data_IF_195086945338
#
_entry.id   IF_195086945338
#
_cell.length_a   1.000
_cell.length_b   1.000
_cell.length_c   1.000
_cell.angle_alpha   90.00
_cell.angle_beta   90.00
_cell.angle_gamma   90.00
#
_symmetry.space_group_name_H-M   'P 1'
#
loop_
_entity.id
_entity.type
_entity.pdbx_description
1 polymer ?
#
# COMPACT_ATOMS: atom_id res chain seq x y z
N UNK A 1 -19.00 24.09 8.61
CA UNK A 1 -18.88 23.04 8.76
C UNK A 1 -17.26 23.12 7.72
N UNK A 2 -16.11 22.30 8.71
CA UNK A 2 -14.78 22.27 7.88
C UNK A 2 -14.85 21.15 7.16
N UNK A 3 -14.45 21.66 5.47
CA UNK A 3 -14.34 20.51 4.75
C UNK A 3 -13.40 19.44 4.82
N UNK A 4 -13.06 18.80 5.38
CA UNK A 4 -11.85 18.09 5.98
C UNK A 4 -11.41 16.16 5.01
N UNK A 5 -10.85 16.67 3.70
CA UNK A 5 -10.51 15.53 2.75
C UNK A 5 -10.30 14.49 3.45
N UNK A 6 -9.63 14.33 5.29
CA UNK A 6 -9.35 13.36 6.02
C UNK A 6 -10.49 12.59 6.38
N UNK A 7 -11.47 13.59 6.27
CA UNK A 7 -12.68 12.94 6.93
C UNK A 7 -13.61 12.08 5.66
N UNK A 8 -13.30 11.99 4.77
CA UNK A 8 -13.63 11.07 3.29
C UNK A 8 -15.05 11.33 2.75
N UNK A 9 -15.68 12.52 3.19
CA UNK A 9 -16.92 13.24 3.54
C UNK A 9 -18.09 12.70 1.95
N UNK A 10 -17.24 12.23 0.84
CA UNK A 10 -18.03 11.77 -0.32
C UNK A 10 -18.27 10.19 -0.14
N UNK A 11 -17.88 9.86 0.89
CA UNK A 11 -17.93 8.03 1.19
C UNK A 11 -19.63 7.88 2.18
N UNK A 12 -20.51 7.23 1.89
CA UNK A 12 -21.44 7.08 2.92
C UNK A 12 -20.92 6.29 4.24
N UNK A 13 -21.58 6.36 5.35
CA UNK A 13 -20.98 6.03 6.75
C UNK A 13 -21.51 4.46 6.43
N UNK A 14 -20.33 3.59 7.40
CA UNK A 14 -20.98 2.35 7.46
C UNK A 14 -22.24 2.30 7.71
N UNK A 15 -22.51 1.01 7.39
CA UNK A 15 -23.45 0.42 8.23
C UNK A 15 -23.42 -0.16 9.72
N UNK A 16 -24.05 -0.14 10.84
CA UNK A 16 -24.24 -0.38 11.99
C UNK A 16 -23.73 -1.68 12.56
N UNK A 17 -23.84 -2.78 11.21
CA UNK A 17 -24.09 -4.04 11.31
C UNK A 17 -22.69 -4.43 10.68
N UNK A 18 -21.84 -3.69 10.22
CA UNK A 18 -20.75 -3.69 9.58
C UNK A 18 -19.68 -5.10 9.63
N UNK A 19 -19.58 -4.83 11.29
CA UNK A 19 -18.68 -6.44 11.34
C UNK A 19 -19.44 -7.67 10.95
N UNK A 20 -20.92 -7.83 11.25
CA UNK A 20 -21.35 -8.70 11.30
C UNK A 20 -21.73 -9.23 9.75
N UNK A 21 -21.47 -8.12 8.83
CA UNK A 21 -21.62 -8.48 7.21
C UNK A 21 -20.33 -9.10 7.03
N UNK A 22 -19.08 -8.61 7.49
CA UNK A 22 -18.15 -8.97 7.37
C UNK A 22 -18.04 -10.44 8.13
N UNK A 23 -18.39 -11.03 8.60
CA UNK A 23 -18.13 -12.24 9.70
C UNK A 23 -19.17 -13.46 9.01
N UNK A 24 -20.13 -12.46 8.39
CA UNK A 24 -21.48 -13.50 7.33
C UNK A 24 -20.81 -14.08 5.85
N UNK A 25 -19.85 -13.36 5.53
CA UNK A 25 -18.91 -13.79 4.78
C UNK A 25 -18.09 -15.28 4.84
N UNK A 26 -18.71 -16.09 3.62
CA UNK A 26 -17.79 -17.19 3.79
C UNK A 26 -17.58 -17.71 2.19
N UNK A 27 -16.21 -18.34 2.38
CA UNK A 27 -15.53 -18.92 0.56
C UNK A 27 -16.67 -18.82 -0.09
N UNK A 28 -17.76 -20.22 0.31
CA UNK A 28 -18.67 -20.68 -0.92
C UNK A 28 -19.77 -20.10 -1.14
N UNK A 29 -19.54 -18.71 -0.39
CA UNK A 29 -21.35 -17.95 -0.49
C UNK A 29 -20.84 -17.17 -1.55
N UNK A 30 -22.40 -16.90 -2.31
CA UNK A 30 -22.22 -16.22 -3.46
C UNK A 30 -22.25 -14.32 -3.34
N UNK A 31 -21.41 -14.23 -4.42
CA UNK A 31 -21.21 -12.67 -5.06
C UNK A 31 -20.32 -12.19 -3.48
N UNK A 32 -19.17 -12.61 -3.82
CA UNK A 32 -19.01 -12.33 -2.07
C UNK A 32 -17.94 -11.13 -2.35
N UNK A 33 -16.77 -11.11 -3.64
CA UNK A 33 -16.00 -10.25 -4.18
C UNK A 33 -16.72 -8.75 -4.15
N UNK A 34 -18.41 -8.88 -4.86
CA UNK A 34 -19.61 -7.89 -5.13
C UNK A 34 -19.58 -7.08 -3.44
N UNK A 35 -20.19 -7.76 -2.57
CA UNK A 35 -20.13 -7.60 -1.07
C UNK A 35 -19.11 -7.28 -0.57
N UNK A 36 -18.15 -7.82 -0.92
CA UNK A 36 -16.46 -7.17 -0.35
C UNK A 36 -16.41 -5.26 -0.87
N UNK A 37 -16.81 -5.54 -1.98
CA UNK A 37 -16.25 -4.24 -2.94
C UNK A 37 -17.67 -3.05 -2.21
N UNK A 38 -19.06 -3.50 -1.87
CA UNK A 38 -20.43 -2.55 -1.29
C UNK A 38 -19.65 -2.63 -0.12
N UNK A 39 -19.03 -3.30 1.19
CA UNK A 39 -18.62 -2.73 2.18
C UNK A 39 -17.90 -1.77 2.24
N UNK A 40 -16.71 -2.26 0.75
CA UNK A 40 -15.63 -1.20 1.08
C UNK A 40 -15.88 0.54 0.82
N UNK A 41 -16.79 0.45 -0.11
CA UNK A 41 -17.47 2.08 -0.06
C UNK A 41 -17.87 3.25 0.82
N UNK A 42 -17.70 1.78 1.81
CA UNK A 42 -18.13 3.28 2.93
C UNK A 42 -17.03 4.05 3.62
N UNK A 43 -17.23 4.97 4.41
CA UNK A 43 -16.26 5.30 4.87
C UNK A 43 -15.86 4.75 6.18
N UNK A 44 -15.07 3.75 6.48
CA UNK A 44 -14.10 2.98 7.05
C UNK A 44 -13.29 3.19 8.17
N UNK A 45 -13.82 3.96 9.32
CA UNK A 45 -12.83 3.83 10.15
C UNK A 45 -10.92 2.51 10.70
N UNK A 46 -10.41 3.01 11.70
CA UNK A 46 -9.07 2.18 12.03
C UNK A 46 -9.82 0.71 12.19
N UNK A 47 -10.64 0.97 13.27
CA UNK A 47 -10.98 -0.66 13.38
C UNK A 47 -11.78 -1.67 12.44
N UNK A 48 -12.79 -0.88 11.55
CA UNK A 48 -13.61 -1.26 9.99
C UNK A 48 -12.41 -1.85 8.89
N UNK A 49 -11.17 -0.59 8.89
CA UNK A 49 -10.26 -1.38 7.99
C UNK A 49 -9.49 -2.56 8.56
N UNK A 50 -9.36 -2.85 9.70
CA UNK A 50 -8.61 -3.95 9.90
C UNK A 50 -9.67 -5.05 9.91
N UNK A 51 -10.95 -4.73 10.16
CA UNK A 51 -11.80 -5.88 10.28
C UNK A 51 -12.08 -6.29 8.67
N UNK A 52 -11.85 -5.17 7.87
CA UNK A 52 -12.06 -5.34 6.36
C UNK A 52 -10.97 -6.36 5.70
N UNK A 53 -9.86 -6.05 6.48
CA UNK A 53 -8.76 -6.52 5.67
C UNK A 53 -8.09 -7.96 6.40
N UNK A 54 -8.80 -8.24 7.47
CA UNK A 54 -8.28 -9.60 7.73
C UNK A 54 -9.55 -10.59 7.35
N UNK A 55 -10.60 -10.14 6.87
CA UNK A 55 -11.59 -10.58 5.84
C UNK A 55 -11.25 -10.96 4.87
N UNK A 56 -10.86 -10.15 3.83
CA UNK A 56 -10.45 -10.43 2.49
C UNK A 56 -9.12 -11.39 2.62
N UNK A 57 -7.87 -11.24 3.01
CA UNK A 57 -7.35 -12.08 3.55
C UNK A 57 -7.42 -13.14 3.65
N UNK A 58 -8.50 -13.64 4.54
CA UNK A 58 -9.47 -15.26 5.09
C UNK A 58 -9.85 -15.19 3.64
N UNK A 59 -10.90 -14.23 3.11
CA UNK A 59 -10.89 -15.11 1.88
C UNK A 59 -10.41 -15.54 0.86
N UNK A 60 -9.30 -14.98 0.55
CA UNK A 60 -8.17 -15.41 -0.15
C UNK A 60 -7.15 -16.52 0.06
N UNK A 61 -7.04 -16.55 1.53
CA UNK A 61 -6.48 -18.06 2.10
C UNK A 61 -7.81 -19.04 1.68
N UNK A 62 -8.56 -18.97 2.03
CA UNK A 62 -9.68 -19.73 1.87
C UNK A 62 -9.74 -20.22 -0.13
N UNK A 63 -9.53 -19.53 -0.50
CA UNK A 63 -9.52 -19.72 -2.20
C UNK A 63 -10.89 -19.37 -2.69
N UNK A 64 -12.05 -18.16 -2.13
CA UNK A 64 -12.77 -17.54 -2.29
C UNK A 64 -13.23 -17.18 -3.94
N UNK A 65 -14.20 -17.28 -4.40
CA UNK A 65 -14.39 -16.41 -5.46
C UNK A 65 -14.82 -15.19 -5.12
N UNK A 66 -13.42 -14.09 -5.88
CA UNK A 66 -13.45 -12.46 -5.12
C UNK A 66 -14.07 -11.97 -6.92
N UNK A 67 -14.84 -12.32 -7.80
CA UNK A 67 -15.08 -11.72 -9.13
C UNK A 67 -16.28 -10.42 -8.49
N UNK A 68 -16.22 -9.52 -8.72
CA UNK A 68 -15.52 -8.99 -10.13
C UNK A 68 -13.76 -8.33 -9.57
N UNK A 69 -13.45 -8.47 -8.09
CA UNK A 69 -12.08 -7.96 -7.54
C UNK A 69 -11.12 -8.86 -8.32
N UNK A 70 -10.41 -7.89 -8.94
CA UNK A 70 -8.88 -8.45 -10.02
C UNK A 70 -7.88 -8.28 -8.77
N UNK A 71 -7.50 -9.74 -8.46
CA UNK A 71 -6.30 -9.78 -8.30
C UNK A 71 -4.84 -9.45 -8.66
N UNK A 72 -4.47 -8.79 -7.70
CA UNK A 72 -3.34 -7.45 -7.44
C UNK A 72 -2.29 -7.63 -6.14
N UNK A 73 -0.87 -8.52 -7.06
CA UNK A 73 0.48 -8.30 -5.35
C UNK A 73 1.17 -6.77 -5.77
N UNK A 74 1.30 -6.54 -4.48
CA UNK A 74 2.26 -5.59 -4.54
C UNK A 74 3.34 -6.06 -3.23
N UNK A 75 4.26 -5.48 -3.60
CA UNK A 75 5.69 -5.51 -2.94
C UNK A 75 5.76 -4.41 -2.33
N UNK A 76 5.75 -3.67 -0.84
CA UNK A 76 5.57 -2.26 -0.30
C UNK A 76 7.20 -2.63 0.36
N UNK A 77 8.26 -1.53 -0.47
CA UNK A 77 9.06 -1.03 0.37
C UNK A 77 9.23 0.19 1.10
N UNK A 78 9.19 0.22 2.08
CA UNK A 78 8.80 1.80 2.90
C UNK A 78 10.13 1.79 3.24
N UNK A 79 10.32 3.55 3.66
CA UNK A 79 11.70 3.79 4.49
C UNK A 79 10.97 4.51 5.79
N UNK A 80 9.48 4.28 6.26
CA UNK A 80 8.48 4.55 7.49
C UNK A 80 7.86 3.47 7.64
N UNK A 81 7.58 3.42 9.24
CA UNK A 81 6.58 2.42 9.74
C UNK A 81 5.21 2.55 8.40
N UNK A 82 4.36 1.52 8.32
CA UNK A 82 3.41 1.24 7.47
C UNK A 82 2.74 0.72 8.21
N UNK A 83 2.94 -0.02 9.82
CA UNK A 83 1.65 -0.61 10.10
C UNK A 83 0.05 -0.08 10.13
N UNK A 84 0.16 1.41 10.53
CA UNK A 84 -1.14 2.23 10.92
C UNK A 84 -1.95 2.18 9.30
N UNK A 85 -0.87 2.40 8.23
CA UNK A 85 -2.00 2.40 6.87
C UNK A 85 -2.29 1.62 6.25
N UNK A 86 -1.27 0.05 6.47
CA UNK A 86 -1.76 -1.05 5.53
C UNK A 86 -2.77 -1.85 5.69
N UNK A 87 -3.30 -1.55 7.25
CA UNK A 87 -4.39 -1.68 7.16
C UNK A 87 -6.01 -1.72 6.52
N UNK A 88 -5.17 0.10 6.10
CA UNK A 88 -6.28 1.33 5.29
C UNK A 88 -6.35 0.53 3.43
N UNK A 89 -5.23 -0.15 2.89
CA UNK A 89 -4.98 -0.05 1.61
C UNK A 89 -6.45 -1.14 0.98
N UNK A 90 -6.18 -2.04 2.12
CA UNK A 90 -7.54 -3.30 1.09
C UNK A 90 -8.39 -2.49 0.92
N UNK A 91 -8.98 -2.42 1.38
CA UNK A 91 -10.27 -1.04 1.46
C UNK A 91 -10.33 -0.45 0.46
N UNK A 92 -9.48 0.51 0.04
CA UNK A 92 -8.46 1.29 -1.01
C UNK A 92 -8.90 0.41 -2.21
N UNK A 93 -8.23 -0.57 -2.34
CA UNK A 93 -7.97 -0.95 -3.44
C UNK A 93 -9.13 -2.11 -3.56
N UNK A 94 -10.36 -1.99 -3.07
CA UNK A 94 -11.33 -3.40 -2.71
C UNK A 94 -12.82 -2.03 -3.48
N UNK A 95 -12.43 -0.70 -3.20
CA UNK A 95 -12.98 0.25 -3.78
C UNK A 95 -13.18 0.56 -5.27
N UNK A 96 -11.61 0.42 -5.72
CA UNK A 96 -11.37 0.28 -7.06
C UNK A 96 -11.58 -1.00 -8.08
N UNK A 97 -11.94 -2.22 -7.06
CA UNK A 97 -12.00 -3.28 -8.22
C UNK A 97 -11.13 -4.14 -7.71
N UNK A 98 -10.21 -4.10 -6.62
CA UNK A 98 -8.60 -4.91 -6.56
C UNK A 98 -8.85 -5.51 -5.25
N UNK A 99 -8.48 -7.08 -5.32
CA UNK A 99 -8.24 -8.10 -4.47
C UNK A 99 -6.51 -7.95 -4.26
N UNK A 100 -6.38 -6.61 -3.33
CA UNK A 100 -4.94 -6.67 -3.17
C UNK A 100 -4.25 -7.84 -2.39
N UNK A 101 -2.80 -8.21 -2.49
CA UNK A 101 -2.26 -8.81 -1.50
C UNK A 101 -1.28 -8.26 -1.63
N UNK A 102 -0.63 -8.18 -0.20
CA UNK A 102 0.77 -6.88 -0.11
C UNK A 102 2.07 -8.10 1.01
N UNK A 103 2.86 -7.92 0.42
CA UNK A 103 4.05 -7.94 1.07
C UNK A 103 5.04 -6.90 0.98
N UNK A 104 5.28 -6.51 2.59
CA UNK A 104 5.98 -5.65 3.48
C UNK A 104 7.50 -5.86 3.52
N UNK A 105 7.97 -4.91 2.97
CA UNK A 105 9.11 -5.07 3.77
C UNK A 105 9.99 -4.64 4.86
N UNK A 106 10.85 -5.05 5.64
CA UNK A 106 11.56 -4.10 6.83
C UNK A 106 11.61 -2.95 6.70
N UNK A 107 11.21 -2.20 8.07
CA UNK A 107 11.37 -1.01 7.73
C UNK A 107 12.83 -0.51 7.40
N UNK A 108 13.20 0.44 6.42
CA UNK A 108 14.37 1.44 5.91
C UNK A 108 15.39 -0.11 5.56
N UNK A 109 14.74 -0.84 5.09
CA UNK A 109 15.53 -1.80 4.10
C UNK A 109 15.24 -1.99 2.76
N UNK A 110 15.41 -0.76 2.21
CA UNK A 110 14.64 -0.31 0.63
C UNK A 110 15.69 -0.96 0.13
N UNK A 111 17.11 -0.53 0.04
CA UNK A 111 18.02 -1.27 -0.57
C UNK A 111 18.53 -2.30 -0.45
N UNK A 112 18.65 -2.92 0.76
CA UNK A 112 18.77 -4.60 0.83
C UNK A 112 17.74 -5.38 0.39
N UNK A 113 16.55 -5.27 1.28
CA UNK A 113 15.32 -5.88 0.14
C UNK A 113 15.68 -5.94 -1.20
N UNK A 114 15.75 -5.00 -2.18
CA UNK A 114 15.95 -4.96 -3.71
C UNK A 114 17.26 -6.19 -4.13
N UNK A 115 18.05 -5.87 -3.14
CA UNK A 115 19.46 -6.54 -3.73
C UNK A 115 19.28 -7.65 -3.10
N UNK A 116 19.04 -8.31 -2.06
CA UNK A 116 18.73 -9.59 -1.66
C UNK A 116 17.55 -10.41 -2.41
N UNK A 117 16.64 -9.61 -2.04
CA UNK A 117 15.27 -10.19 -2.78
C UNK A 117 14.79 -11.66 -2.43
N UNK A 118 14.70 -11.55 -1.23
CA UNK A 118 14.15 -11.94 -0.38
C UNK A 118 12.58 -12.58 -1.33
N UNK A 119 12.90 -14.32 -1.23
CA UNK A 119 11.15 -14.70 -1.81
C UNK A 119 9.83 -14.31 -0.61
N UNK A 120 10.05 -14.09 0.52
CA UNK A 120 8.72 -13.32 1.31
C UNK A 120 8.44 -12.20 0.80
N UNK A 121 8.96 -11.51 -0.14
CA UNK A 121 8.75 -10.04 -0.55
C UNK A 121 8.23 -10.43 -2.20
N UNK A 122 9.13 -11.31 -2.71
CA UNK A 122 8.84 -11.03 -4.02
C UNK A 122 8.20 -12.37 -4.64
N UNK A 123 7.92 -13.43 -4.05
CA UNK A 123 7.00 -14.64 -4.57
C UNK A 123 5.94 -14.95 -3.85
N UNK A 124 4.78 -15.64 -4.52
CA UNK A 124 5.16 -15.55 -5.78
C UNK A 124 5.02 -14.52 -6.56
N UNK A 125 5.27 -14.49 -7.44
CA UNK A 125 5.43 -13.02 -8.71
C UNK A 125 4.44 -12.17 -8.26
N UNK A 126 5.18 -11.17 -8.15
CA UNK A 126 4.09 -9.77 -7.68
C UNK A 126 3.80 -9.10 -9.07
N UNK A 127 2.83 -8.09 -9.12
CA UNK A 127 2.31 -7.60 -10.01
C UNK A 127 3.29 -5.87 -10.12
N UNK A 128 3.59 -5.40 -9.05
CA UNK A 128 4.49 -4.02 -8.88
C UNK A 128 4.82 -4.35 -7.21
N UNK A 129 6.19 -3.55 -7.59
CA UNK A 129 7.17 -2.47 -6.33
C UNK A 129 6.71 -1.48 -6.04
N UNK A 130 5.97 -0.98 -5.23
CA UNK A 130 6.14 0.48 -4.42
C UNK A 130 7.20 0.64 -3.51
N UNK A 131 7.81 1.55 -4.15
CA UNK A 131 9.17 2.23 -3.43
C UNK A 131 8.24 3.35 -2.86
N UNK A 132 7.85 3.74 -1.38
CA UNK A 132 8.11 4.57 -0.80
C UNK A 132 8.85 5.36 0.50
N UNK A 133 8.99 6.28 0.48
CA UNK A 133 10.19 7.39 1.29
C UNK A 133 9.66 8.54 1.49
N UNK A 134 10.47 8.87 2.74
CA UNK A 134 10.59 10.14 2.84
C UNK A 134 11.90 10.92 2.47
N UNK A 135 11.67 12.05 2.90
CA UNK A 135 13.25 13.26 2.41
C UNK A 135 14.28 12.89 3.42
N UNK A 136 14.36 11.76 4.83
CA UNK A 136 15.32 11.58 5.17
C UNK A 136 15.98 10.80 4.57
N UNK A 137 15.45 9.67 3.73
CA UNK A 137 15.80 8.46 3.04
C UNK A 137 16.52 8.81 2.06
N UNK A 138 16.35 10.16 1.59
CA UNK A 138 16.95 10.44 0.17
C UNK A 138 17.66 11.51 0.69
N UNK A 139 18.29 11.62 2.21
CA UNK A 139 19.18 12.66 2.26
C UNK A 139 19.37 13.93 2.30
N UNK A 140 17.82 14.55 2.10
CA UNK A 140 17.46 15.84 1.52
C UNK A 140 17.13 16.89 2.85
N UNK A 141 17.40 15.89 4.59
CA UNK A 141 17.38 16.74 5.40
C UNK A 141 18.64 17.76 6.02
N UNK A 142 19.78 17.60 5.08
CA UNK A 142 21.36 17.81 5.21
C UNK A 142 21.16 19.31 4.47
N UNK A 143 21.55 20.11 5.60
CA UNK A 143 22.20 21.55 4.98
C UNK A 143 23.14 21.29 4.23
N UNK A 144 23.64 21.89 3.09
CA UNK A 144 24.54 22.07 1.78
C UNK A 144 24.75 23.37 1.58
N UNK A 145 26.39 23.27 1.98
CA UNK A 145 27.02 24.91 1.95
C UNK A 145 27.10 25.32 0.38
N UNK A 146 27.23 24.87 -0.33
CA UNK A 146 27.79 24.25 -1.74
C UNK A 146 26.81 24.75 -3.02
N UNK A 147 26.03 24.52 -3.06
CA UNK A 147 24.66 24.24 -3.12
C UNK A 147 23.72 22.75 -3.68
N UNK A 148 22.28 23.04 -3.47
CA UNK A 148 21.45 21.26 -3.22
C UNK A 148 21.84 20.33 -4.83
N UNK A 149 22.29 21.27 -5.20
CA UNK A 149 22.67 20.13 -7.10
C UNK A 149 23.23 18.75 -6.76
N UNK A 150 24.43 18.48 -5.82
CA UNK A 150 25.15 17.22 -5.39
C UNK A 150 23.76 16.27 -4.93
N UNK A 151 23.17 16.67 -4.00
CA UNK A 151 22.19 16.49 -2.93
C UNK A 151 21.27 15.82 -3.96
N UNK A 152 20.51 16.45 -4.31
CA UNK A 152 19.80 16.21 -5.55
C UNK A 152 20.27 14.95 -6.75
N UNK A 153 21.25 14.97 -6.81
CA UNK A 153 21.90 14.17 -7.77
C UNK A 153 22.09 12.84 -7.19
N UNK A 154 22.55 12.65 -6.01
CA UNK A 154 22.74 11.43 -5.16
C UNK A 154 21.68 10.93 -4.87
N UNK A 155 20.15 11.79 -4.43
CA UNK A 155 19.19 11.32 -4.38
C UNK A 155 18.33 10.90 -5.31
N UNK A 156 19.04 11.03 -6.80
CA UNK A 156 18.12 10.56 -8.12
C UNK A 156 19.06 9.22 -8.32
N UNK A 157 20.02 9.54 -7.70
CA UNK A 157 20.78 8.18 -8.43
C UNK A 157 20.47 6.86 -7.09
N UNK A 158 20.18 7.60 -6.04
CA UNK A 158 19.83 6.32 -4.98
C UNK A 158 18.50 5.39 -5.64
N UNK A 159 17.70 6.32 -5.79
CA UNK A 159 16.75 5.97 -6.57
C UNK A 159 16.23 5.11 -7.50
N UNK A 160 17.40 5.10 -8.69
CA UNK A 160 18.00 4.86 -9.93
C UNK A 160 18.36 3.95 -10.37
N UNK A 161 19.09 3.46 -9.04
CA UNK A 161 19.72 1.90 -8.72
C UNK A 161 18.80 1.42 -7.98
N UNK A 162 18.05 1.38 -7.25
CA UNK A 162 16.66 0.37 -6.85
C UNK A 162 15.52 0.05 -8.21
N UNK A 163 15.31 1.19 -8.71
CA UNK A 163 14.76 0.88 -9.57
C UNK A 163 15.37 0.07 -11.10
N UNK A 164 16.63 -0.09 -11.08
CA UNK A 164 17.38 -0.63 -11.90
C UNK A 164 17.41 -2.17 -11.46
N UNK A 165 17.79 -2.42 -10.40
CA UNK A 165 17.63 -3.85 -9.49
C UNK A 165 16.47 -4.34 -9.55
N UNK A 166 14.70 -3.74 -9.19
CA UNK A 166 14.02 -3.94 -9.22
C UNK A 166 13.78 -4.85 -10.65
N UNK A 167 13.86 -4.03 -12.08
CA UNK A 167 13.71 -4.30 -13.17
C UNK A 167 14.45 -5.28 -13.45
N UNK A 168 15.87 -5.42 -12.88
CA UNK A 168 16.38 -6.53 -13.56
C UNK A 168 16.25 -8.15 -12.84
N UNK A 169 16.20 -7.97 -11.56
CA UNK A 169 15.87 -9.33 -10.72
C UNK A 169 14.25 -9.88 -10.42
N UNK A 170 13.45 -8.36 -10.72
CA UNK A 170 12.06 -8.97 -10.16
C UNK A 170 11.35 -8.74 -11.95
N UNK A 171 11.42 -7.83 -12.29
CA UNK A 171 10.89 -7.59 -13.37
C UNK A 171 9.72 -6.95 -13.39
N UNK A 172 9.21 -7.01 -12.16
CA UNK A 172 8.00 -6.19 -11.51
C UNK A 172 7.67 -4.67 -12.00
N UNK A 173 6.43 -4.17 -12.22
CA UNK A 173 6.20 -2.68 -12.69
C UNK A 173 6.86 -2.06 -11.46
N UNK A 174 7.43 -0.88 -11.14
CA UNK A 174 7.53 -0.06 -9.90
C UNK A 174 7.15 1.02 -10.24
N UNK A 175 6.42 1.50 -9.00
CA UNK A 175 5.67 2.67 -8.43
C UNK A 175 6.53 3.55 -7.42
N UNK A 176 6.55 4.76 -7.78
CA UNK A 176 7.48 5.67 -6.57
C UNK A 176 6.71 6.85 -6.16
N UNK A 177 6.91 6.76 -4.95
CA UNK A 177 5.71 7.55 -4.03
C UNK A 177 6.50 9.15 -4.42
N UNK A 178 6.31 10.26 -4.54
CA UNK A 178 6.60 11.00 -4.46
C UNK A 178 6.36 11.75 -3.12
N UNK A 179 7.99 13.13 -3.13
CA UNK A 179 8.59 13.07 -1.45
C UNK A 179 7.68 14.48 -1.30
N UNK A 180 6.97 14.78 -0.09
CA UNK A 180 5.90 16.05 0.28
C UNK A 180 7.18 16.95 0.74
N UNK A 181 7.52 18.09 0.01
CA UNK A 181 7.83 19.57 0.88
C UNK A 181 7.41 19.28 2.48
N UNK A 182 8.94 19.66 3.12
CA UNK A 182 9.11 19.26 4.32
C UNK A 182 8.04 20.61 5.20
N UNK A 183 7.40 20.31 6.32
CA UNK A 183 6.69 21.24 6.91
C UNK A 183 8.13 22.45 7.24
N UNK A 184 8.04 23.78 6.79
CA UNK A 184 8.30 24.97 7.49
C UNK A 184 9.87 25.29 6.38
N UNK A 185 9.95 24.59 5.37
CA UNK A 185 10.44 25.29 4.00
C UNK A 185 10.10 26.37 2.77
N UNK A 186 9.48 27.37 3.62
CA UNK A 186 8.88 28.51 2.91
C UNK A 186 9.52 29.87 3.69
#
# INVERSE_FOLDING_TARGET
MSFSIRALPWLPEPPEDFKQQCKALTPNGADIGARLCGLATHRLNSTQSVTFSRTLRRMQAEGADLSPLSTFRLAILPSFTMDTVADMIPAACARHGVSISMAIAEFDQIIQTVHEVPPAIFEPAIDAALLIFDHRWLALDRFSADGGDDLVEAALERVSICLRQLRQAVGAQAIVSTVAVPPGSV
#
